data_IF_946127473828
#
_entry.id   IF_946127473828
#
_cell.length_a   1.000
_cell.length_b   1.000
_cell.length_c   1.000
_cell.angle_alpha   90.00
_cell.angle_beta   90.00
_cell.angle_gamma   90.00
#
_symmetry.space_group_name_H-M   'P 1'
#
loop_
_entity.id
_entity.type
_entity.pdbx_description
1 polymer ?
#
# COMPACT_ATOMS: atom_id res chain seq x y z
N UNK A 1 -1.73 3.57 -32.90
CA UNK A 1 -3.34 4.20 -32.93
C UNK A 1 -3.68 2.68 -32.58
N UNK A 2 -4.09 1.58 -33.79
CA UNK A 2 -5.29 0.46 -33.23
C UNK A 2 -4.56 -0.43 -32.23
N UNK A 3 -2.96 -0.59 -32.85
CA UNK A 3 -2.22 -1.30 -32.33
C UNK A 3 -1.60 -1.05 -30.43
N UNK A 4 -1.44 0.28 -30.23
CA UNK A 4 -1.39 0.90 -29.26
C UNK A 4 -2.65 0.45 -27.97
N UNK A 5 -3.59 0.68 -28.26
CA UNK A 5 -4.75 0.20 -27.61
C UNK A 5 -4.49 -1.29 -27.41
N UNK A 6 -4.89 -1.66 -28.45
CA UNK A 6 -4.38 -3.69 -28.01
C UNK A 6 -3.47 -3.92 -26.94
N UNK A 7 -2.64 -3.60 -27.34
CA UNK A 7 -1.19 -3.21 -25.74
C UNK A 7 -1.63 -2.95 -24.53
N UNK A 8 -1.91 -1.61 -24.54
CA UNK A 8 -2.51 -1.36 -23.37
C UNK A 8 -3.73 -2.15 -22.44
N UNK A 9 -5.01 -2.17 -23.44
CA UNK A 9 -5.80 -2.99 -23.03
C UNK A 9 -5.16 -4.27 -22.45
N UNK A 10 -4.34 -5.07 -23.22
CA UNK A 10 -3.69 -6.68 -23.10
C UNK A 10 -2.57 -6.52 -21.69
N UNK A 11 -2.31 -5.39 -21.27
CA UNK A 11 -1.46 -5.21 -20.14
C UNK A 11 -2.18 -4.76 -19.14
N UNK A 12 -2.88 -4.07 -19.52
CA UNK A 12 -4.10 -3.30 -17.84
C UNK A 12 -4.81 -4.40 -17.53
N UNK A 13 -5.02 -5.57 -18.77
CA UNK A 13 -5.63 -7.12 -18.38
C UNK A 13 -4.84 -7.77 -17.48
N UNK A 14 -3.67 -8.00 -18.04
CA UNK A 14 -2.64 -8.66 -17.29
C UNK A 14 -2.32 -8.45 -15.67
N UNK A 15 -1.63 -6.83 -15.63
CA UNK A 15 -1.77 -6.18 -14.42
C UNK A 15 -3.02 -6.34 -13.57
N UNK A 16 -4.52 -6.32 -14.14
CA UNK A 16 -5.36 -7.12 -13.05
C UNK A 16 -5.03 -8.12 -12.46
N UNK A 17 -5.05 -9.18 -13.49
CA UNK A 17 -5.05 -10.38 -13.23
C UNK A 17 -4.13 -10.73 -12.13
N UNK A 18 -2.93 -10.28 -12.47
CA UNK A 18 -1.38 -10.63 -11.65
C UNK A 18 -1.86 -9.95 -10.26
N UNK A 19 -2.15 -8.50 -10.36
CA UNK A 19 -2.50 -8.08 -8.94
C UNK A 19 -3.71 -8.93 -7.90
N UNK A 20 -4.67 -9.48 -8.48
CA UNK A 20 -5.53 -10.55 -8.09
C UNK A 20 -4.67 -11.40 -7.53
N UNK A 21 -3.80 -12.83 -8.18
CA UNK A 21 -3.07 -13.60 -7.83
C UNK A 21 -1.80 -13.28 -6.71
N UNK A 22 -1.06 -12.33 -6.96
CA UNK A 22 0.10 -11.69 -6.06
C UNK A 22 -0.27 -11.52 -4.91
N UNK A 23 -1.15 -10.64 -4.60
CA UNK A 23 -1.29 -10.26 -3.39
C UNK A 23 -2.30 -10.85 -2.35
N UNK A 24 -2.75 -12.16 -2.53
CA UNK A 24 -3.82 -13.60 -1.74
C UNK A 24 -2.03 -14.25 -1.90
N UNK A 25 -0.97 -14.79 -1.90
CA UNK A 25 -0.35 -15.28 -2.45
C UNK A 25 0.93 -14.57 -1.25
N UNK A 26 1.48 -13.33 -1.38
CA UNK A 26 1.77 -12.55 -0.71
C UNK A 26 1.49 -12.83 1.01
N UNK A 27 0.37 -12.53 0.83
CA UNK A 27 -0.04 -12.47 2.36
C UNK A 27 -0.38 -14.08 3.04
N UNK A 28 -0.48 -15.05 2.01
CA UNK A 28 -0.67 -16.65 3.14
C UNK A 28 0.94 -16.13 3.21
N UNK A 29 1.46 -16.34 2.37
CA UNK A 29 3.49 -16.38 2.79
C UNK A 29 3.40 -15.82 3.86
N UNK A 30 3.32 -14.44 3.80
CA UNK A 30 3.52 -13.62 5.35
C UNK A 30 2.73 -14.35 6.30
N UNK A 31 1.66 -14.51 6.06
CA UNK A 31 0.44 -15.24 7.45
C UNK A 31 1.30 -16.55 8.25
N UNK A 32 2.07 -17.41 7.08
CA UNK A 32 2.35 -18.33 7.63
C UNK A 32 4.07 -18.38 8.26
N UNK A 33 4.33 -17.45 7.29
CA UNK A 33 5.73 -17.03 8.20
C UNK A 33 5.47 -16.01 9.76
N UNK A 34 4.75 -15.28 10.25
CA UNK A 34 4.77 -14.83 11.00
C UNK A 34 4.09 -15.83 12.16
N UNK A 35 3.26 -17.02 11.80
CA UNK A 35 2.75 -17.84 12.26
C UNK A 35 3.69 -18.87 12.53
N UNK A 36 4.76 -19.36 12.05
CA UNK A 36 5.69 -20.38 12.21
C UNK A 36 6.65 -19.83 13.37
N UNK A 37 7.26 -18.12 12.99
CA UNK A 37 7.63 -17.50 14.18
C UNK A 37 7.14 -16.87 15.54
N UNK A 38 5.72 -16.92 15.60
CA UNK A 38 5.21 -17.11 16.88
C UNK A 38 5.28 -18.35 17.66
N UNK A 39 5.30 -19.07 16.86
CA UNK A 39 5.13 -21.08 17.31
C UNK A 39 7.29 -20.80 17.79
N UNK A 40 7.80 -20.36 17.19
CA UNK A 40 8.81 -20.33 17.51
C UNK A 40 9.25 -19.58 18.82
N UNK A 41 9.33 -18.74 18.75
CA UNK A 41 9.55 -17.43 19.68
C UNK A 41 8.72 -17.20 20.94
N UNK A 42 7.74 -17.78 20.88
CA UNK A 42 6.57 -17.54 21.55
C UNK A 42 5.60 -16.07 21.12
N UNK A 43 6.57 -15.15 20.17
CA UNK A 43 6.08 -13.45 20.07
C UNK A 43 5.39 -13.05 18.86
N UNK A 44 5.34 -12.58 18.48
CA UNK A 44 4.49 -11.63 16.79
C UNK A 44 5.52 -10.62 16.72
N UNK A 45 6.27 -11.17 15.69
CA UNK A 45 7.00 -9.85 15.01
C UNK A 45 6.38 -8.91 14.24
N UNK A 46 6.27 -7.71 14.55
CA UNK A 46 5.08 -6.70 15.13
C UNK A 46 5.72 -5.66 13.44
N UNK A 47 6.85 -5.72 13.13
CA UNK A 47 7.16 -5.44 11.46
C UNK A 47 6.69 -6.48 10.22
N UNK A 48 6.99 -7.75 10.53
CA UNK A 48 5.61 -8.52 9.38
C UNK A 48 4.28 -8.24 10.10
N UNK A 49 3.65 -8.51 10.79
CA UNK A 49 2.75 -8.13 11.56
C UNK A 49 2.25 -7.04 10.20
N UNK A 50 2.59 -5.51 10.74
CA UNK A 50 2.46 -4.40 9.66
C UNK A 50 2.69 -4.64 8.69
N UNK A 51 4.17 -5.17 8.03
CA UNK A 51 3.58 -5.74 6.22
C UNK A 51 2.60 -6.19 5.91
N UNK A 52 2.38 -7.67 6.63
CA UNK A 52 0.76 -8.33 6.17
C UNK A 52 0.25 -7.42 6.33
N UNK A 53 -0.13 -6.17 7.02
CA UNK A 53 -1.67 -5.51 7.11
C UNK A 53 -1.78 -4.57 5.73
N UNK A 54 -0.44 -4.09 5.52
CA UNK A 54 -0.44 -2.72 4.14
C UNK A 54 -0.44 -4.22 3.34
N UNK A 55 -0.33 -5.30 3.16
CA UNK A 55 -0.56 -6.01 1.91
C UNK A 55 -1.57 -6.45 1.50
N UNK A 56 -2.47 -6.67 3.19
CA UNK A 56 -4.32 -7.06 2.71
C UNK A 56 -4.97 -5.38 2.50
N UNK A 57 -4.68 -4.03 3.05
CA UNK A 57 -5.05 -2.62 2.41
C UNK A 57 -4.88 -2.64 0.98
N UNK A 58 -3.54 -3.08 0.13
CA UNK A 58 -3.18 -3.23 -1.19
C UNK A 58 -4.35 -3.99 -1.99
N UNK A 59 -4.46 -5.32 -1.20
CA UNK A 59 -5.52 -6.09 -2.05
C UNK A 59 -6.57 -5.79 -2.01
N UNK A 60 -7.50 -5.19 -0.79
CA UNK A 60 -8.59 -4.85 -0.71
C UNK A 60 -8.80 -3.51 -1.97
N UNK A 61 -7.93 -3.29 -1.80
CA UNK A 61 -7.67 -1.85 -2.89
C UNK A 61 -7.48 -2.18 -4.32
N UNK A 62 -6.83 -3.09 -4.65
CA UNK A 62 -7.04 -4.09 -6.28
C UNK A 62 -8.15 -4.67 -6.82
N UNK A 63 -8.82 -5.09 -5.81
CA UNK A 63 -10.11 -5.47 -5.58
C UNK A 63 -11.36 -4.29 -6.24
N UNK A 64 -10.85 -3.79 -5.11
CA UNK A 64 -12.33 -2.59 -5.57
C UNK A 64 -12.04 -1.49 -6.89
N UNK A 65 -10.53 -1.55 -7.06
CA UNK A 65 -10.30 -0.85 -8.31
C UNK A 65 -10.83 -2.01 -9.67
N UNK A 66 -10.74 -2.81 -9.30
CA UNK A 66 -11.11 -4.03 -10.47
C UNK A 66 -12.66 -4.22 -10.28
N UNK A 67 -13.62 -3.77 -9.41
CA UNK A 67 -14.41 -3.96 -9.47
C UNK A 67 -15.45 -2.32 -9.99
N UNK A 68 -14.57 -1.77 -10.13
CA UNK A 68 -15.23 -0.29 -10.22
C UNK A 68 -14.50 -0.35 -11.80
N UNK A 69 -13.61 -0.97 -12.52
CA UNK A 69 -13.14 -0.53 -13.46
C UNK A 69 -14.32 -1.47 -14.51
N UNK A 70 -13.82 -2.74 -14.02
CA UNK A 70 -14.07 -3.89 -14.56
C UNK A 70 -15.31 -4.28 -15.04
N UNK A 71 -16.25 -3.74 -13.83
CA UNK A 71 -17.66 -5.05 -13.37
C UNK A 71 -18.63 -3.75 -13.54
N UNK A 72 -19.87 -4.03 -14.41
CA UNK A 72 -21.51 -3.58 -13.71
C UNK A 72 -21.75 -3.16 -12.34
N UNK A 73 -20.97 -3.25 -11.31
CA UNK A 73 -20.89 -2.67 -10.08
C UNK A 73 -20.26 -1.08 -9.83
N UNK A 74 -20.21 -0.81 -11.10
CA UNK A 74 -19.71 0.79 -10.47
C UNK A 74 -20.94 1.77 -10.02
N UNK A 75 -22.07 1.35 -10.78
CA UNK A 75 -23.13 2.47 -10.20
C UNK A 75 -23.10 2.09 -8.38
N UNK A 76 -23.18 0.99 -7.99
CA UNK A 76 -23.49 0.42 -6.71
C UNK A 76 -22.38 0.74 -5.52
N UNK A 77 -21.21 1.11 -6.53
CA UNK A 77 -19.85 1.25 -5.72
C UNK A 77 -19.79 3.19 -5.65
N UNK A 78 -19.92 3.65 -6.42
CA UNK A 78 -20.18 5.36 -6.44
C UNK A 78 -21.22 5.37 -5.63
N UNK A 79 -22.44 5.06 -5.61
CA UNK A 79 -23.88 5.55 -4.78
C UNK A 79 -23.40 5.24 -3.69
N UNK A 80 -22.85 4.32 -2.95
CA UNK A 80 -22.58 4.18 -1.45
C UNK A 80 -21.41 4.01 -1.05
N UNK A 81 -20.88 4.89 -1.67
CA UNK A 81 -19.28 5.59 -1.48
C UNK A 81 -18.62 5.40 -1.13
N UNK A 82 -18.27 3.80 -1.48
CA UNK A 82 -17.23 2.49 -1.78
C UNK A 82 -16.31 3.02 -2.13
N UNK A 83 -16.24 3.69 -3.48
CA UNK A 83 -15.27 4.32 -4.29
C UNK A 83 -15.90 5.40 -4.69
N UNK A 84 -14.53 6.29 -4.72
CA UNK A 84 -14.52 7.77 -5.13
C UNK A 84 -13.62 8.21 -6.36
N UNK A 85 -13.88 8.69 -7.55
CA UNK A 85 -12.89 9.37 -8.21
C UNK A 85 -12.03 10.04 -7.37
N UNK A 86 -12.50 11.23 -6.71
CA UNK A 86 -11.71 11.78 -6.51
C UNK A 86 -11.17 11.72 -4.84
N UNK A 87 -10.21 11.81 -4.23
CA UNK A 87 -9.27 12.01 -3.09
C UNK A 87 -10.00 13.16 -1.88
N UNK A 88 -10.78 13.74 -2.74
CA UNK A 88 -11.49 14.63 -1.78
C UNK A 88 -12.85 14.45 -0.61
N UNK A 89 -12.99 13.61 -1.07
CA UNK A 89 -14.53 13.05 -0.69
C UNK A 89 -14.54 11.47 0.49
N UNK A 90 -14.60 11.66 1.33
CA UNK A 90 -14.50 10.04 2.44
C UNK A 90 -15.35 8.95 1.28
N UNK A 91 -14.73 7.85 1.23
CA UNK A 91 -15.10 6.95 0.54
C UNK A 91 -14.32 6.15 1.43
N UNK A 92 -14.58 4.46 1.04
CA UNK A 92 -14.10 3.07 1.29
C UNK A 92 -12.40 3.34 0.97
N UNK A 93 -11.92 3.79 -0.70
CA UNK A 93 -11.02 4.22 -1.09
C UNK A 93 -9.93 5.14 -0.30
N UNK A 94 -10.41 6.14 0.29
CA UNK A 94 -9.60 7.23 0.83
C UNK A 94 -9.32 6.90 2.20
N UNK A 95 -10.59 5.90 2.69
CA UNK A 95 -10.22 5.50 4.25
C UNK A 95 -8.61 3.94 3.85
N UNK A 96 -8.55 3.65 2.85
CA UNK A 96 -8.25 2.48 3.02
C UNK A 96 -6.49 2.96 2.50
N UNK A 97 -6.24 4.01 1.42
CA UNK A 97 -5.20 4.71 2.01
C UNK A 97 -4.67 5.42 2.84
N UNK A 98 -5.38 6.12 3.52
CA UNK A 98 -5.34 7.04 4.79
C UNK A 98 -4.35 5.60 5.65
N UNK A 99 -5.68 4.43 6.08
CA UNK A 99 -4.72 3.24 6.73
C UNK A 99 -3.37 3.20 6.12
N UNK A 100 -3.16 2.71 4.83
CA UNK A 100 -1.78 2.36 4.53
C UNK A 100 -1.02 3.13 4.41
N UNK A 101 -0.82 4.95 4.22
CA UNK A 101 -0.14 5.66 4.50
C UNK A 101 0.28 5.89 6.16
N UNK A 102 -0.91 5.49 7.10
CA UNK A 102 -0.46 5.34 8.23
C UNK A 102 0.31 4.63 8.84
N UNK A 103 0.39 3.24 8.22
CA UNK A 103 1.14 2.10 8.46
C UNK A 103 2.45 2.07 8.05
N UNK A 104 2.63 2.85 7.17
CA UNK A 104 3.97 3.05 6.50
C UNK A 104 4.98 4.23 7.45
N UNK A 105 4.09 5.03 8.17
CA UNK A 105 4.42 5.75 8.97
C UNK A 105 4.92 5.09 10.78
N UNK A 106 3.96 4.23 11.06
CA UNK A 106 3.89 3.60 11.78
C UNK A 106 5.22 2.89 11.97
N UNK A 107 5.57 1.50 10.62
CA UNK A 107 6.66 1.31 10.40
C UNK A 107 8.17 1.80 10.66
N UNK A 108 8.21 3.11 9.99
CA UNK A 108 9.17 3.66 9.79
C UNK A 108 9.50 4.18 11.74
N UNK A 109 8.49 4.53 12.33
CA UNK A 109 8.53 5.05 13.78
C UNK A 109 8.76 3.70 14.85
N UNK A 110 8.42 2.59 14.32
CA UNK A 110 8.84 1.58 15.20
C UNK A 110 10.37 1.29 14.28
N UNK A 111 10.58 1.20 13.42
CA UNK A 111 11.98 1.28 12.93
C UNK A 111 12.93 1.99 14.01
N UNK A 112 12.89 3.26 13.87
CA UNK A 112 13.91 4.31 14.45
C UNK A 112 13.78 3.99 15.71
N UNK A 113 12.97 3.22 16.76
CA UNK A 113 12.49 3.11 18.11
C UNK A 113 11.87 4.34 18.46
N UNK A 114 11.17 5.31 18.03
CA UNK A 114 10.27 6.28 18.41
C UNK A 114 8.93 5.70 18.97
N UNK A 115 8.62 4.92 19.93
CA UNK A 115 7.83 4.29 20.43
C UNK A 115 7.23 5.59 21.29
N UNK A 116 7.16 6.85 21.25
CA UNK A 116 6.03 7.18 21.58
C UNK A 116 5.23 7.88 20.42
N UNK A 117 5.79 7.82 18.75
CA UNK A 117 5.26 8.21 18.03
C UNK A 117 5.11 7.10 17.45
N UNK A 118 5.01 5.80 17.52
CA UNK A 118 4.65 4.60 16.90
C UNK A 118 2.69 4.38 16.60
N UNK A 119 2.04 4.79 17.67
CA UNK A 119 0.96 4.74 17.15
C UNK A 119 -0.13 6.18 16.89
N UNK A 120 1.24 7.00 16.51
CA UNK A 120 0.25 8.00 16.64
C UNK A 120 -0.08 8.69 15.15
N UNK A 121 0.30 8.03 14.01
CA UNK A 121 -0.40 8.18 12.91
C UNK A 121 -2.05 7.58 12.70
N UNK A 122 -1.77 6.23 13.34
CA UNK A 122 -3.07 5.59 13.74
C UNK A 122 -4.29 6.36 14.18
N UNK A 123 -3.77 7.13 15.96
CA UNK A 123 -4.80 7.74 16.23
C UNK A 123 -5.26 8.87 15.63
N UNK A 124 -4.11 10.50 14.87
CA UNK A 124 -4.68 11.10 14.08
C UNK A 124 -5.61 10.35 13.12
N UNK A 125 -4.92 9.47 12.50
CA UNK A 125 -6.21 9.54 11.31
C UNK A 125 -7.53 8.56 12.11
N UNK A 126 -7.16 7.37 12.74
CA UNK A 126 -8.84 7.41 13.87
C UNK A 126 -9.55 8.97 14.33
N UNK A 127 -8.86 9.67 14.72
CA UNK A 127 -9.66 11.24 15.13
C UNK A 127 -10.04 11.44 14.11
N UNK A 128 -9.74 11.43 12.63
CA UNK A 128 -10.03 12.24 11.61
C UNK A 128 -11.41 11.90 11.13
N UNK A 129 -11.68 10.27 11.12
CA UNK A 129 -12.02 9.44 10.57
C UNK A 129 -13.79 9.81 12.01
N UNK A 130 -13.56 9.53 12.96
CA UNK A 130 -14.55 10.25 13.98
C UNK A 130 -15.08 11.90 14.03
N UNK A 131 -13.86 12.47 13.27
CA UNK A 131 -14.55 13.97 13.23
C UNK A 131 -15.37 14.01 12.31
N UNK A 132 -15.12 12.83 11.16
CA UNK A 132 -15.70 13.42 9.74
C UNK A 132 -17.18 12.58 10.03
N UNK A 133 -17.21 11.31 11.13
CA UNK A 133 -18.83 11.06 11.34
C UNK A 133 -19.40 11.98 12.18
N UNK A 134 -18.79 12.62 12.91
CA UNK A 134 -19.41 13.50 13.75
C UNK A 134 -19.97 15.03 13.24
N UNK A 135 -19.43 15.20 12.44
CA UNK A 135 -19.42 16.71 12.00
C UNK A 135 -19.34 16.56 10.65
N UNK A 136 -19.28 15.77 9.54
CA UNK A 136 -19.31 15.68 8.05
C UNK A 136 -18.31 16.43 7.77
N UNK A 137 -16.84 16.66 8.39
CA UNK A 137 -15.92 17.66 8.12
C UNK A 137 -14.63 16.32 6.67
N UNK A 138 -14.73 16.77 5.71
CA UNK A 138 -13.41 15.60 5.17
C UNK A 138 -12.28 16.50 4.60
N UNK A 139 -12.35 17.71 4.72
CA UNK A 139 -11.22 18.31 4.11
C UNK A 139 -9.84 18.13 4.90
N UNK A 140 -9.54 17.02 5.73
CA UNK A 140 -8.53 16.86 6.68
C UNK A 140 -7.90 15.40 5.68
N UNK A 141 -8.91 14.86 5.35
CA UNK A 141 -8.81 13.23 4.41
C UNK A 141 -6.82 13.70 3.49
N UNK A 142 -7.68 14.72 2.85
CA UNK A 142 -6.68 14.68 1.61
C UNK A 142 -5.06 15.16 2.15
N UNK A 143 -5.28 16.08 3.11
CA UNK A 143 -4.03 17.06 3.47
C UNK A 143 -2.80 15.90 4.09
N UNK A 144 -3.89 15.09 4.95
CA UNK A 144 -3.04 13.84 5.98
C UNK A 144 -2.59 12.98 4.72
N UNK A 145 -3.27 12.23 3.69
CA UNK A 145 -2.90 11.06 3.20
C UNK A 145 -1.82 12.20 2.10
N UNK A 146 -1.61 13.05 1.86
CA UNK A 146 -0.26 13.44 0.72
C UNK A 146 0.65 14.07 1.81
N UNK A 147 0.72 14.64 3.21
CA UNK A 147 1.46 14.68 3.53
C UNK A 147 2.23 13.44 4.43
N UNK A 148 1.48 12.64 4.83
CA UNK A 148 1.91 11.73 5.37
C UNK A 148 2.13 10.58 4.23
N UNK A 149 2.08 10.47 3.24
CA UNK A 149 2.64 9.65 1.87
C UNK A 149 4.20 10.25 1.56
N UNK A 150 4.22 11.49 1.58
CA UNK A 150 5.51 11.90 1.40
C UNK A 150 6.77 11.73 2.65
N UNK A 151 5.85 12.13 3.47
CA UNK A 151 6.79 11.94 4.91
C UNK A 151 7.39 10.22 4.57
N UNK A 152 6.25 9.53 4.83
CA UNK A 152 6.29 7.96 4.56
C UNK A 152 7.72 7.59 3.78
N UNK A 153 7.74 8.08 2.72
CA UNK A 153 8.41 7.82 1.42
C UNK A 153 9.78 8.17 1.84
N UNK A 154 9.89 9.31 2.44
CA UNK A 154 11.01 9.52 2.62
C UNK A 154 12.15 8.79 4.16
N UNK A 155 11.37 8.72 4.84
CA UNK A 155 11.76 8.20 5.96
C UNK A 155 12.08 6.35 5.64
N UNK A 156 11.12 6.17 4.82
CA UNK A 156 11.19 4.43 4.32
C UNK A 156 12.77 4.22 3.92
N UNK A 157 12.97 5.34 2.79
CA UNK A 157 13.76 5.34 2.30
C UNK A 157 15.60 5.34 3.47
N UNK A 158 15.10 6.82 4.06
CA UNK A 158 15.99 7.00 5.11
C UNK A 158 16.53 5.96 6.29
N UNK A 159 15.37 4.96 6.68
CA UNK A 159 15.66 3.82 7.48
C UNK A 159 15.96 2.72 6.57
N UNK A 160 15.39 2.46 5.65
CA UNK A 160 15.87 1.52 4.88
C UNK A 160 17.56 1.43 5.02
N UNK A 161 17.91 2.82 4.01
CA UNK A 161 19.19 3.12 3.78
C UNK A 161 20.19 3.35 5.28
N UNK A 162 19.97 3.69 6.87
CA UNK A 162 20.54 4.25 7.76
C UNK A 162 20.56 2.48 8.73
N UNK A 163 19.40 1.78 8.75
CA UNK A 163 19.84 0.47 9.57
C UNK A 163 19.89 -0.32 8.72
N UNK A 164 19.97 -0.28 7.47
CA UNK A 164 20.12 -1.47 6.65
C UNK A 164 18.69 -2.74 6.26
N UNK A 165 17.81 -1.76 6.81
CA UNK A 165 16.17 -2.88 6.58
C UNK A 165 15.88 -3.20 5.04
N UNK A 166 16.07 -4.08 4.78
CA UNK A 166 15.49 -4.56 3.68
C UNK A 166 14.29 -4.17 3.38
N UNK A 167 13.32 -4.40 4.38
CA UNK A 167 11.46 -4.27 4.60
C UNK A 167 11.81 -3.24 4.47
N UNK A 168 11.92 -2.11 5.03
CA UNK A 168 11.57 -0.91 5.13
C UNK A 168 11.62 -0.30 3.59
N UNK A 169 13.60 -0.53 3.08
CA UNK A 169 13.38 -0.20 1.57
C UNK A 169 12.91 -0.52 0.71
N UNK A 170 12.95 -2.30 0.80
CA UNK A 170 11.90 -2.66 -0.57
C UNK A 170 10.01 -1.70 -0.64
N UNK A 171 9.30 -1.44 0.77
CA UNK A 171 8.18 -1.03 0.93
C UNK A 171 8.32 0.76 0.22
N UNK A 172 9.42 1.42 0.53
CA UNK A 172 9.86 2.52 0.09
C UNK A 172 10.08 2.71 -1.87
N UNK A 173 10.58 1.51 -2.18
CA UNK A 173 10.53 1.54 -3.54
C UNK A 173 9.70 1.12 -4.28
N UNK A 174 8.19 0.60 -3.40
CA UNK A 174 6.90 -0.15 -3.97
C UNK A 174 5.95 0.82 -3.99
N UNK A 175 6.26 2.01 -2.77
CA UNK A 175 5.49 2.88 -2.96
C UNK A 175 5.98 4.21 -3.68
N UNK A 176 7.08 4.08 -3.53
CA UNK A 176 7.64 5.05 -5.05
C UNK A 176 7.18 4.78 -6.59
N UNK A 177 7.37 3.80 -6.78
CA UNK A 177 6.57 2.85 -8.36
C UNK A 177 5.03 3.15 -8.43
N UNK A 178 3.92 3.48 -7.13
CA UNK A 178 2.67 2.91 -7.00
C UNK A 178 2.41 5.06 -7.10
N UNK A 179 3.72 5.73 -6.67
CA UNK A 179 3.34 7.73 -6.30
C UNK A 179 3.87 7.92 -7.33
N UNK A 180 4.82 6.83 -8.80
CA UNK A 180 5.12 7.33 -9.79
C UNK A 180 3.67 7.45 -10.54
N UNK A 181 3.02 6.16 -10.69
CA UNK A 181 1.70 6.23 -11.66
C UNK A 181 0.75 7.06 -11.36
N UNK A 182 0.64 7.95 -10.24
CA UNK A 182 -0.02 9.14 -9.97
C UNK A 182 0.50 10.15 -10.51
N UNK A 183 1.48 10.53 -10.52
CA UNK A 183 2.22 11.45 -11.32
C UNK A 183 2.41 11.47 -13.11
N UNK A 184 2.99 10.11 -13.54
CA UNK A 184 2.52 10.36 -15.09
C UNK A 184 1.28 9.96 -15.76
N UNK A 185 1.14 10.99 -17.02
CA UNK A 185 0.09 10.96 -17.40
C UNK A 185 -0.12 9.90 -18.79
N UNK A 186 1.20 9.43 -19.05
CA UNK A 186 1.19 8.00 -19.87
C UNK A 186 0.69 6.44 -19.55
N UNK A 187 -0.54 6.11 -20.30
CA UNK A 187 -1.16 5.54 -19.71
C UNK A 187 -0.11 3.62 -19.84
N UNK A 188 0.59 3.84 -21.42
CA UNK A 188 1.26 2.80 -21.16
C UNK A 188 2.60 2.36 -20.27
N UNK A 189 2.78 3.51 -19.65
CA UNK A 189 3.93 3.29 -19.08
C UNK A 189 3.47 3.18 -17.31
N UNK A 190 2.37 3.53 -16.89
CA UNK A 190 1.91 3.54 -15.74
C UNK A 190 1.07 1.65 -15.52
N UNK A 191 0.65 1.25 -16.75
CA UNK A 191 0.27 -0.33 -17.09
C UNK A 191 2.19 -1.27 -16.70
N UNK A 192 3.51 -0.51 -17.25
CA UNK A 192 4.77 -1.42 -16.98
C UNK A 192 4.49 -1.18 -15.70
N UNK A 193 4.78 -0.34 -15.03
CA UNK A 193 4.78 0.32 -13.34
C UNK A 193 3.96 -0.56 -13.05
N UNK A 194 2.78 -0.23 -13.03
CA UNK A 194 2.14 -1.27 -12.20
C UNK A 194 1.85 -2.94 -11.62
N UNK A 195 2.36 -3.22 -13.17
CA UNK A 195 3.51 -4.89 -13.47
C UNK A 195 4.55 -4.93 -12.66
N UNK A 196 5.23 -3.91 -12.62
CA UNK A 196 6.63 -4.17 -12.16
C UNK A 196 6.20 -4.10 -10.23
N UNK A 197 5.57 -3.19 -10.19
CA UNK A 197 5.06 -3.07 -8.66
C UNK A 197 4.38 -4.54 -8.16
N UNK A 198 3.94 -5.05 -9.07
CA UNK A 198 3.44 -6.38 -8.70
C UNK A 198 4.49 -7.70 -8.40
N UNK A 199 5.44 -7.71 -9.28
CA UNK A 199 6.58 -8.87 -9.55
C UNK A 199 7.51 -8.50 -8.13
N UNK A 200 7.42 -6.68 -7.97
CA UNK A 200 8.73 -6.08 -6.85
C UNK A 200 8.03 -6.79 -5.50
N UNK A 201 6.52 -6.84 -5.60
CA UNK A 201 6.11 -6.93 -4.36
C UNK A 201 5.88 -8.33 -3.90
N UNK A 202 6.15 -9.23 -4.75
CA UNK A 202 6.09 -10.32 -4.71
C UNK A 202 7.72 -11.01 -4.51
N UNK A 203 8.67 -10.08 -4.94
CA UNK A 203 10.09 -10.65 -4.21
C UNK A 203 10.28 -10.14 -3.17
N UNK A 204 9.73 -9.09 -2.29
CA UNK A 204 10.02 -8.56 -1.66
C UNK A 204 9.02 -9.41 -0.40
N UNK A 205 7.73 -10.08 -0.60
CA UNK A 205 7.17 -10.49 -0.12
C UNK A 205 7.92 -12.29 -0.08
N UNK A 206 8.72 -12.63 -0.58
CA UNK A 206 8.97 -14.09 -0.36
C UNK A 206 10.38 -13.74 -0.13
N UNK A 207 10.85 -12.44 0.57
CA UNK A 207 12.31 -12.24 1.43
C UNK A 207 13.37 -12.41 0.09
N UNK A 208 12.99 -12.42 -1.03
CA UNK A 208 14.36 -12.45 -2.30
C UNK A 208 14.95 -11.30 -2.45
N UNK A 209 14.27 -9.83 -1.87
CA UNK A 209 14.76 -9.03 -1.80
C UNK A 209 15.91 -8.35 -0.03
N UNK A 210 16.89 -8.91 -0.44
CA UNK A 210 18.34 -8.38 0.27
C UNK A 210 19.45 -7.71 -0.48
N UNK A 211 19.09 -6.27 -0.73
CA UNK A 211 20.19 -4.94 -1.25
C UNK A 211 21.48 -5.40 -0.03
N UNK A 212 20.96 -5.84 1.52
CA UNK A 212 21.77 -5.56 2.66
C UNK A 212 22.19 -6.81 2.86
N UNK A 213 22.90 -7.79 2.33
CA UNK A 213 23.34 -8.96 2.66
C UNK A 213 24.30 -8.85 4.01
N UNK A 214 24.10 -10.03 5.37
CA UNK A 214 25.04 -9.73 6.48
C UNK A 214 26.60 -9.95 6.69
N UNK A 215 26.79 -9.72 5.79
CA UNK A 215 28.78 -10.25 5.08
C UNK A 215 28.94 -8.47 5.01
N UNK A 216 29.00 -7.19 5.02
CA UNK A 216 29.89 -5.97 5.14
C UNK A 216 29.35 -5.35 6.57
#
# INVERSE_FOLDING_TARGET
MMTENIITISLELIGNILGLIVFPLIIIISARKIWNEKKESGAINIVRFILMCVFITFYILVILELLYENTPARPILEENSIWATSISDFSLRTLLIGILVSFAIGLVTYANQWETLFYSPIFFYGGMILLHFSTGFTFLFPIYIYISAVIGLVFLYYTGIRLRDNGSLGLGILFTLQFTTIILTNILINEIINITSFVFALILGLGYFNPFTDGD
#
